data_IF_124309108876
#
_entry.id   IF_124309108876
#
_cell.length_a   1.000
_cell.length_b   1.000
_cell.length_c   1.000
_cell.angle_alpha   90.00
_cell.angle_beta   90.00
_cell.angle_gamma   90.00
#
_symmetry.space_group_name_H-M   'P 1'
#
loop_
_entity.id
_entity.type
_entity.pdbx_description
1 polymer ?
#
# COMPACT_ATOMS: atom_id res chain seq x y z
N UNK A 1 7.96 -5.88 10.08
CA UNK A 1 6.22 -6.18 9.10
C UNK A 1 6.64 -6.02 7.73
N UNK A 2 6.03 -7.46 7.25
CA UNK A 2 6.05 -7.77 5.94
C UNK A 2 5.40 -6.53 4.45
N UNK A 3 6.87 -6.31 3.58
CA UNK A 3 6.48 -5.47 2.25
C UNK A 3 4.96 -6.14 1.84
N UNK A 4 3.90 -6.05 2.75
CA UNK A 4 3.05 -6.41 1.93
C UNK A 4 1.88 -5.31 1.02
N UNK A 5 1.09 -5.42 -0.24
CA UNK A 5 0.85 -4.41 -0.87
C UNK A 5 -0.76 -3.63 -0.11
N UNK A 6 -1.03 -2.66 -0.37
CA UNK A 6 -2.06 -2.46 0.80
C UNK A 6 -4.03 -3.09 0.15
N UNK A 7 -3.46 -3.48 -1.31
CA UNK A 7 -4.68 -4.60 -1.32
C UNK A 7 -4.35 -5.69 -0.89
N UNK A 8 -3.42 -6.41 -0.60
CA UNK A 8 -3.32 -7.73 0.27
C UNK A 8 -3.66 -7.43 1.87
N UNK A 9 -3.16 -6.31 2.24
CA UNK A 9 -3.71 -5.81 3.80
C UNK A 9 -4.90 -5.47 4.03
N UNK A 10 -5.68 -5.11 2.85
CA UNK A 10 -7.16 -4.73 3.10
C UNK A 10 -7.93 -5.83 3.03
N UNK A 11 -7.63 -6.89 2.50
CA UNK A 11 -8.11 -8.27 2.09
C UNK A 11 -8.15 -8.97 3.65
N UNK A 12 -7.26 -8.79 4.39
CA UNK A 12 -7.16 -9.52 5.80
C UNK A 12 -7.83 -8.49 6.97
N UNK A 13 -7.35 -7.42 7.08
CA UNK A 13 -7.70 -5.66 8.15
C UNK A 13 -8.98 -5.13 7.46
N UNK A 14 -9.02 -5.45 5.78
CA UNK A 14 -9.98 -4.57 5.56
C UNK A 14 -11.57 -4.55 6.21
N UNK A 15 -12.91 -3.52 6.39
CA UNK A 15 -13.98 -3.24 7.23
C UNK A 15 -14.65 -4.50 6.39
N UNK A 16 -15.09 -4.54 5.61
CA UNK A 16 -15.81 -5.28 4.71
C UNK A 16 -15.63 -6.83 4.95
N UNK A 17 -13.94 -7.49 5.41
CA UNK A 17 -13.36 -8.55 5.88
C UNK A 17 -13.69 -8.76 7.06
N UNK A 18 -14.05 -7.87 8.22
CA UNK A 18 -14.24 -8.26 9.31
C UNK A 18 -15.87 -7.78 9.83
N UNK A 19 -16.77 -7.49 8.66
CA UNK A 19 -18.11 -7.98 8.99
C UNK A 19 -18.28 -5.98 9.16
N UNK A 20 -17.44 -4.97 9.31
CA UNK A 20 -17.68 -3.69 10.08
C UNK A 20 -18.31 -2.41 9.22
N UNK A 21 -18.85 -3.27 7.76
CA UNK A 21 -18.95 -2.29 6.93
C UNK A 21 -20.37 -1.38 7.18
N UNK A 22 -20.94 -0.51 7.26
CA UNK A 22 -22.04 -0.21 7.32
C UNK A 22 -23.56 -1.19 7.06
N UNK A 23 -23.73 -1.39 5.91
CA UNK A 23 -24.26 -2.10 5.59
C UNK A 23 -24.04 -3.62 6.60
N UNK A 24 -23.30 -4.37 6.83
CA UNK A 24 -23.00 -5.48 7.64
C UNK A 24 -23.51 -5.25 9.04
N UNK A 25 -23.21 -3.98 9.57
CA UNK A 25 -23.49 -3.74 10.91
C UNK A 25 -24.97 -3.92 10.94
N UNK A 26 -25.70 -2.84 10.11
CA UNK A 26 -27.10 -2.75 9.78
C UNK A 26 -27.79 -4.17 9.98
N UNK A 27 -27.58 -5.20 8.73
CA UNK A 27 -28.23 -5.91 9.11
C UNK A 27 -27.78 -6.85 10.40
N UNK A 28 -27.22 -6.96 11.04
CA UNK A 28 -27.02 -7.26 12.49
C UNK A 28 -27.94 -6.64 13.72
N UNK A 29 -28.02 -5.15 13.39
CA UNK A 29 -28.57 -4.67 15.04
C UNK A 29 -30.17 -4.28 14.42
N UNK A 30 -30.98 -4.45 12.77
CA UNK A 30 -31.62 -4.35 12.98
C UNK A 30 -32.43 -4.80 11.50
N UNK A 31 -32.99 -4.27 10.67
CA UNK A 31 -33.82 -4.64 9.88
C UNK A 31 -34.66 -3.76 8.54
N UNK A 32 -34.20 -3.98 7.27
CA UNK A 32 -34.58 -3.12 6.31
C UNK A 32 -36.07 -3.12 6.48
N UNK A 33 -36.40 -1.48 6.13
CA UNK A 33 -37.71 -1.15 6.14
C UNK A 33 -38.23 -1.66 4.69
N UNK A 34 -38.82 -2.53 4.35
CA UNK A 34 -39.24 -2.98 3.16
C UNK A 34 -41.27 -2.75 2.62
N UNK A 35 -40.59 -1.64 1.08
CA UNK A 35 -41.67 -1.33 0.57
C UNK A 35 -42.46 -2.24 -0.82
N UNK A 36 -42.97 -3.01 -0.63
CA UNK A 36 -43.30 -4.10 -1.95
C UNK A 36 -44.31 -3.43 -2.92
N UNK A 37 -44.14 -3.72 -4.20
CA UNK A 37 -45.26 -3.47 -5.05
C UNK A 37 -46.07 -4.67 -5.34
N UNK A 38 -47.47 -4.23 -5.10
CA UNK A 38 -48.71 -5.57 -4.81
C UNK A 38 -49.15 -5.46 -5.84
N UNK A 39 -48.77 -5.99 -6.87
CA UNK A 39 -49.80 -6.37 -8.48
C UNK A 39 -51.13 -6.26 -8.11
N UNK A 40 -51.58 -6.86 -7.40
CA UNK A 40 -53.25 -7.14 -6.95
C UNK A 40 -53.54 -5.46 -6.55
N UNK A 41 -52.86 -4.92 -5.89
CA UNK A 41 -53.60 -3.75 -5.46
C UNK A 41 -53.09 -2.37 -6.26
N UNK A 42 -52.15 -2.51 -7.14
CA UNK A 42 -51.85 -1.30 -8.10
C UNK A 42 -50.66 -0.58 -7.40
N UNK A 43 -50.20 -0.83 -6.01
CA UNK A 43 -49.39 0.38 -5.82
C UNK A 43 -48.40 -0.36 -4.65
N UNK A 44 -47.50 0.27 -4.44
CA UNK A 44 -46.28 0.07 -3.41
C UNK A 44 -47.49 -0.03 -1.69
N UNK A 45 -46.81 -0.63 -1.52
CA UNK A 45 -47.08 -1.23 0.01
C UNK A 45 -46.29 -0.78 1.05
N UNK A 46 -46.19 -0.59 2.31
CA UNK A 46 -44.70 -0.71 3.23
C UNK A 46 -45.68 -1.33 4.21
N UNK A 47 -45.06 -2.42 4.95
CA UNK A 47 -45.38 -3.04 6.24
C UNK A 47 -45.39 -2.12 7.07
N UNK A 48 -47.06 -1.49 7.53
CA UNK A 48 -46.97 -0.57 8.92
C UNK A 48 -46.98 -1.53 10.15
N UNK A 49 -47.17 -2.73 10.65
CA UNK A 49 -46.59 -3.41 11.57
C UNK A 49 -45.64 -2.95 12.55
N UNK A 50 -44.54 -2.16 11.87
CA UNK A 50 -43.95 -1.84 13.32
C UNK A 50 -43.69 -0.30 13.04
N UNK A 51 -44.78 0.22 12.61
CA UNK A 51 -44.66 1.84 12.16
C UNK A 51 -44.53 2.88 13.72
N UNK A 52 -43.70 3.57 14.13
CA UNK A 52 -43.60 4.22 15.24
C UNK A 52 -42.81 3.10 16.52
N UNK A 53 -42.99 1.73 15.99
CA UNK A 53 -42.34 0.83 17.03
C UNK A 53 -40.86 0.89 17.49
N UNK A 54 -40.08 1.18 16.57
CA UNK A 54 -38.59 1.41 16.65
C UNK A 54 -37.85 2.53 15.99
N UNK A 55 -37.18 2.80 16.97
CA UNK A 55 -35.99 3.99 16.69
C UNK A 55 -35.38 3.75 14.65
N UNK A 56 -35.50 4.61 14.09
CA UNK A 56 -35.18 3.98 12.28
C UNK A 56 -34.15 4.85 11.72
N UNK A 57 -33.08 4.57 11.26
CA UNK A 57 -31.58 4.51 10.51
C UNK A 57 -32.42 5.04 9.20
N UNK A 58 -32.13 6.30 8.41
CA UNK A 58 -32.17 6.32 6.98
C UNK A 58 -30.61 6.42 6.68
N UNK A 59 -30.52 5.81 5.70
CA UNK A 59 -29.24 5.89 5.08
C UNK A 59 -29.14 6.88 3.85
N UNK A 60 -27.94 7.01 4.12
CA UNK A 60 -27.83 9.27 2.86
C UNK A 60 -27.83 8.03 1.79
N UNK A 61 -27.06 7.22 1.78
CA UNK A 61 -26.45 6.71 0.28
C UNK A 61 -28.03 6.33 -1.00
N UNK A 62 -29.07 5.97 -0.59
CA UNK A 62 -29.99 5.19 -1.21
C UNK A 62 -30.93 5.24 -0.19
N UNK A 63 -31.54 6.09 0.23
CA UNK A 63 -32.49 6.24 0.98
C UNK A 63 -33.23 5.16 2.00
N UNK A 64 -32.38 4.24 2.04
CA UNK A 64 -32.99 2.98 2.48
C UNK A 64 -33.36 3.10 4.14
N UNK A 65 -34.11 2.97 4.76
CA UNK A 65 -34.50 3.02 5.90
C UNK A 65 -34.39 1.28 6.73
N UNK A 66 -33.93 1.60 8.15
CA UNK A 66 -33.78 0.43 8.89
C UNK A 66 -34.58 0.75 9.92
N UNK A 67 -35.09 -0.56 10.56
CA UNK A 67 -35.49 -0.39 12.20
C UNK A 67 -34.86 -1.00 12.47
N UNK A 68 -34.24 -0.06 13.82
CA UNK A 68 -33.28 -0.68 14.81
C UNK A 68 -34.18 -1.18 16.45
N UNK A 69 -33.24 -2.82 16.02
CA UNK A 69 -33.70 -3.95 17.26
C UNK A 69 -32.39 -4.01 18.25
N UNK A 70 -31.22 -3.79 17.58
CA UNK A 70 -30.37 -4.34 18.94
C UNK A 70 -30.76 -3.74 20.30
N UNK A 71 -30.11 -4.51 21.46
CA UNK A 71 -29.39 -3.89 22.74
C UNK A 71 -28.44 -2.73 22.58
N UNK A 72 -28.39 -1.88 23.29
CA UNK A 72 -26.67 -1.28 23.58
C UNK A 72 -26.14 -1.55 23.72
N UNK A 73 -25.43 -3.16 24.19
CA UNK A 73 -24.15 -3.50 24.50
C UNK A 73 -23.55 -4.16 23.02
N UNK A 74 -24.73 -4.72 21.80
CA UNK A 74 -24.28 -4.84 20.27
C UNK A 74 -23.58 -3.86 19.99
N UNK A 75 -24.27 -2.77 20.29
CA UNK A 75 -23.86 -1.45 19.34
C UNK A 75 -22.49 -0.66 19.78
N UNK A 76 -22.25 -1.10 21.22
CA UNK A 76 -21.01 -0.63 21.41
C UNK A 76 -20.19 -1.54 21.42
N UNK A 77 -20.49 -2.72 21.01
CA UNK A 77 -19.32 -3.83 20.18
C UNK A 77 -18.96 -2.80 19.50
N UNK A 78 -19.83 -2.75 18.30
CA UNK A 78 -19.33 -2.69 17.07
C UNK A 78 -18.43 -1.54 17.46
N UNK A 79 -19.15 -0.14 18.21
CA UNK A 79 -18.18 0.88 18.15
C UNK A 79 -16.99 0.05 18.67
N UNK A 80 -16.24 -0.39 19.60
CA UNK A 80 -15.17 -1.03 19.98
C UNK A 80 -14.20 -1.30 18.83
N UNK A 81 -15.02 -2.33 17.97
CA UNK A 81 -14.39 -2.66 17.18
C UNK A 81 -13.83 -1.89 15.87
N UNK A 82 -15.00 -0.99 15.27
CA UNK A 82 -14.62 0.56 14.67
C UNK A 82 -13.74 1.27 15.36
N UNK A 83 -13.45 1.36 16.65
CA UNK A 83 -12.03 2.07 17.16
C UNK A 83 -10.96 1.59 16.85
N UNK A 84 -10.79 0.08 17.45
CA UNK A 84 -9.68 -0.89 16.59
C UNK A 84 -9.51 -0.58 15.43
N UNK A 85 -10.56 -0.44 14.66
CA UNK A 85 -10.14 -0.35 12.87
C UNK A 85 -9.46 1.06 12.44
N UNK A 86 -10.23 2.12 13.56
CA UNK A 86 -9.07 2.99 13.15
C UNK A 86 -7.70 3.08 13.48
N UNK A 87 -7.15 2.82 14.60
CA UNK A 87 -6.08 2.57 15.17
C UNK A 87 -5.39 1.66 14.20
N UNK A 88 -5.98 0.68 13.91
CA UNK A 88 -4.93 0.01 12.74
C UNK A 88 -4.91 0.40 11.44
N UNK A 89 -5.59 1.54 10.97
CA UNK A 89 -5.37 2.02 9.94
C UNK A 89 -4.18 3.20 9.84
N UNK A 90 -4.78 4.01 11.19
CA UNK A 90 -3.74 5.02 11.47
C UNK A 90 -2.42 4.12 11.57
N UNK A 91 -2.26 3.45 11.89
CA UNK A 91 -0.86 2.46 12.42
C UNK A 91 -0.34 2.48 10.90
N UNK A 92 -0.91 1.38 10.18
CA UNK A 92 -0.76 1.31 8.91
C UNK A 92 -0.58 2.49 7.66
N UNK A 93 -1.10 3.39 7.93
CA UNK A 93 -0.91 5.08 7.12
C UNK A 93 0.96 5.30 7.81
N UNK A 94 0.96 5.58 9.10
CA UNK A 94 2.06 5.73 9.76
C UNK A 94 3.34 4.84 8.90
N UNK A 95 3.08 3.35 9.15
CA UNK A 95 4.23 2.92 8.33
C UNK A 95 4.35 3.04 6.71
N UNK A 96 3.41 3.45 6.19
CA UNK A 96 3.67 3.57 4.70
C UNK A 96 4.03 4.61 4.33
N UNK A 97 3.86 5.70 5.18
CA UNK A 97 4.12 7.26 4.95
C UNK A 97 5.65 7.36 5.90
N UNK A 98 6.12 6.60 6.47
CA UNK A 98 7.25 6.46 7.39
C UNK A 98 8.79 6.07 6.46
N UNK A 99 10.01 7.44 6.64
CA UNK A 99 11.34 6.85 5.88
C UNK A 99 10.96 6.13 4.29
N UNK A 100 12.04 5.40 4.27
CA UNK A 100 11.83 5.25 2.73
C UNK A 100 10.91 5.11 1.80
N UNK A 101 9.73 4.58 2.64
CA UNK A 101 8.33 4.42 2.16
C UNK A 101 7.80 5.88 1.47
N UNK A 102 8.10 6.83 2.02
CA UNK A 102 7.55 7.92 1.83
C UNK A 102 7.78 8.41 0.23
N UNK A 103 8.67 7.83 0.04
CA UNK A 103 9.81 8.42 -1.35
C UNK A 103 9.52 7.67 -1.80
N UNK A 104 9.74 5.84 -2.28
CA UNK A 104 9.97 5.18 -3.16
C UNK A 104 8.85 3.94 -2.80
N UNK A 105 7.97 4.29 -2.23
CA UNK A 105 6.36 3.29 -2.04
C UNK A 105 7.22 1.97 -1.38
N UNK A 106 6.24 0.97 -1.24
CA UNK A 106 6.77 -0.47 -0.95
C UNK A 106 7.45 -1.08 -1.92
N UNK A 107 8.53 -1.82 -1.73
CA UNK A 107 8.94 -2.27 -3.33
C UNK A 107 8.61 -3.70 -2.52
N UNK A 108 7.85 -4.88 -3.58
CA UNK A 108 7.01 -5.99 -3.67
C UNK A 108 7.51 -7.16 -4.03
N UNK A 109 8.64 -6.57 -5.11
CA UNK A 109 9.39 -7.66 -6.05
C UNK A 109 10.48 -8.41 -5.07
N UNK A 110 10.37 -9.63 -4.88
CA UNK A 110 11.91 -10.45 -4.62
C UNK A 110 13.13 -10.30 -5.31
N UNK A 111 13.18 -9.71 -6.11
CA UNK A 111 14.24 -9.19 -7.17
C UNK A 111 14.39 -8.23 -7.90
N UNK A 112 14.76 -7.18 -7.52
CA UNK A 112 14.98 -6.02 -8.32
C UNK A 112 16.58 -5.58 -8.44
N UNK A 113 16.75 -4.23 -9.34
CA UNK A 113 17.80 -3.84 -10.28
C UNK A 113 16.98 -2.50 -10.00
N UNK A 114 17.98 -1.55 -9.16
CA UNK A 114 17.49 0.19 -9.03
C UNK A 114 18.97 0.98 -10.14
N UNK A 115 17.97 1.54 -10.81
CA UNK A 115 18.63 2.10 -11.60
C UNK A 115 19.42 3.42 -11.48
N UNK A 116 20.61 4.35 -11.02
CA UNK A 116 20.75 5.08 -10.96
C UNK A 116 20.85 6.15 -11.85
N UNK A 117 20.34 7.29 -12.20
CA UNK A 117 20.43 7.99 -12.86
C UNK A 117 20.39 9.88 -12.24
N UNK A 118 21.62 10.28 -12.17
CA UNK A 118 21.78 11.64 -11.24
C UNK A 118 21.93 12.58 -12.54
N UNK A 119 21.79 12.47 -13.98
CA UNK A 119 22.00 13.63 -14.83
C UNK A 119 23.52 14.46 -14.63
N UNK A 120 22.09 15.94 -14.94
CA UNK A 120 22.96 17.15 -14.60
C UNK A 120 22.50 17.55 -12.71
N UNK A 121 21.81 16.59 -11.85
CA UNK A 121 21.70 17.20 -10.49
C UNK A 121 22.78 18.02 -9.50
N UNK A 122 22.43 18.84 -9.16
CA UNK A 122 23.27 19.84 -8.54
C UNK A 122 24.32 18.93 -7.30
N UNK A 123 24.88 18.86 -6.70
CA UNK A 123 26.09 18.63 -5.50
C UNK A 123 24.67 18.00 -4.62
N UNK A 124 23.91 18.69 -4.24
CA UNK A 124 22.90 18.66 -3.20
C UNK A 124 21.54 17.45 -3.68
N UNK A 125 21.37 17.66 -4.64
CA UNK A 125 20.07 16.75 -5.29
C UNK A 125 20.81 15.56 -5.22
N UNK A 126 22.39 15.53 -5.22
CA UNK A 126 23.28 13.97 -5.25
C UNK A 126 23.38 13.71 -3.98
N UNK A 127 23.77 14.37 -3.31
CA UNK A 127 23.77 13.68 -1.89
C UNK A 127 22.54 13.31 -1.40
N UNK A 128 21.36 14.20 -1.20
CA UNK A 128 19.72 13.80 -1.07
C UNK A 128 19.54 12.57 -1.42
N UNK A 129 19.87 12.20 -3.22
CA UNK A 129 19.31 10.99 -3.67
C UNK A 129 20.21 9.86 -2.99
N UNK A 130 21.80 9.91 -2.81
CA UNK A 130 22.09 8.89 -2.08
C UNK A 130 21.79 8.52 -0.58
N UNK A 131 21.49 9.23 -0.20
CA UNK A 131 21.15 9.10 0.97
C UNK A 131 19.78 8.89 1.14
N UNK A 132 18.46 8.87 0.41
CA UNK A 132 17.74 8.37 -0.22
C UNK A 132 17.12 6.57 -0.03
N UNK A 133 18.30 6.47 -1.29
CA UNK A 133 18.89 5.42 -1.89
C UNK A 133 19.69 4.25 -0.69
N UNK A 134 20.18 5.06 -0.07
CA UNK A 134 21.09 4.43 1.11
C UNK A 134 19.84 3.90 2.39
N UNK A 135 18.89 4.85 2.84
CA UNK A 135 17.97 4.44 3.44
C UNK A 135 16.75 3.10 2.41
N UNK A 136 16.72 3.14 1.71
CA UNK A 136 16.04 2.29 0.72
C UNK A 136 16.33 0.74 0.88
N UNK A 137 17.79 0.82 0.63
CA UNK A 137 18.73 -0.26 0.96
C UNK A 137 18.63 -0.89 2.03
N UNK A 138 18.52 -0.08 3.20
CA UNK A 138 19.32 -0.46 4.75
C UNK A 138 17.51 -1.33 5.05
N UNK A 139 16.33 -0.36 4.74
CA UNK A 139 14.90 -0.49 5.02
C UNK A 139 14.35 -1.55 4.26
N UNK A 140 14.54 -1.77 3.19
CA UNK A 140 13.40 -2.57 2.32
C UNK A 140 14.32 -3.66 1.50
N UNK A 141 15.26 -3.27 0.59
CA UNK A 141 16.15 -4.25 0.30
C UNK A 141 16.14 -5.07 0.83
N UNK A 142 16.64 -5.40 1.99
CA UNK A 142 17.80 -6.31 3.11
C UNK A 142 16.19 -7.61 3.45
N UNK A 143 15.12 -6.83 2.75
CA UNK A 143 14.02 -7.98 3.04
C UNK A 143 13.49 -8.64 2.15
N UNK A 144 14.29 -8.76 0.99
CA UNK A 144 13.59 -9.24 -1.08
C UNK A 144 15.14 -10.21 -0.68
N UNK A 145 14.54 -10.78 -1.72
CA UNK A 145 15.58 -12.44 -2.02
C UNK A 145 16.73 -11.83 -2.78
N UNK A 146 16.79 -10.91 -3.72
CA UNK A 146 17.82 -10.53 -4.42
C UNK A 146 17.93 -9.23 -4.99
N UNK A 147 18.87 -8.37 -5.48
CA UNK A 147 19.04 -7.04 -6.10
C UNK A 147 20.56 -6.63 -6.49
N UNK A 148 20.62 -5.43 -7.58
CA UNK A 148 21.33 -5.25 -7.95
C UNK A 148 21.73 -3.21 -8.05
N UNK A 149 22.82 -2.78 -8.16
CA UNK A 149 22.38 -1.36 -8.39
C UNK A 149 23.59 -0.97 -9.56
N UNK A 150 23.11 -0.33 -10.83
CA UNK A 150 23.39 0.13 -11.81
C UNK A 150 23.12 1.48 -11.86
N UNK A 151 24.40 2.48 -12.09
CA UNK A 151 24.38 4.08 -12.16
C UNK A 151 24.66 4.13 -14.00
N UNK A 152 23.42 4.57 -14.25
CA UNK A 152 23.43 5.51 -15.83
C UNK A 152 24.85 6.54 -15.59
N UNK A 153 25.76 6.26 -17.06
CA UNK A 153 26.69 7.37 -16.60
C UNK A 153 26.90 6.93 -18.49
N UNK A 154 28.28 7.58 -19.12
CA UNK A 154 28.62 7.06 -20.08
C UNK A 154 29.34 6.25 -20.05
N UNK A 155 30.13 5.88 -19.34
CA UNK A 155 30.57 4.01 -19.30
C UNK A 155 29.34 3.62 -18.31
N UNK A 156 29.20 2.73 -18.51
CA UNK A 156 27.92 1.91 -17.44
C UNK A 156 28.80 1.42 -15.93
N UNK A 157 27.99 1.56 -15.09
CA UNK A 157 28.89 1.49 -14.02
C UNK A 157 27.67 0.38 -12.69
N UNK A 158 28.60 -1.00 -12.58
CA UNK A 158 27.69 -1.89 -11.87
C UNK A 158 28.42 -1.99 -10.45
N UNK A 159 27.38 -2.12 -9.43
CA UNK A 159 28.11 -2.89 -7.88
C UNK A 159 28.18 -4.38 -8.57
N UNK A 160 27.55 -5.13 -9.08
CA UNK A 160 27.42 -6.10 -9.01
C UNK A 160 27.59 -6.33 -10.45
N UNK A 161 27.73 -7.87 -11.13
CA UNK A 161 27.27 -8.10 -12.58
C UNK A 161 26.50 -8.68 -12.90
N UNK A 162 25.14 -9.06 -11.66
CA UNK A 162 24.17 -9.66 -11.76
C UNK A 162 23.90 -9.37 -10.23
N UNK A 163 22.11 -9.36 -10.69
CA UNK A 163 21.53 -9.45 -9.09
C UNK A 163 22.34 -10.43 -7.89
N UNK A 164 22.44 -10.17 -6.78
CA UNK A 164 23.36 -10.99 -5.79
C UNK A 164 21.77 -11.40 -4.82
N UNK A 165 22.50 -12.41 -4.14
CA UNK A 165 21.17 -12.91 -2.50
C UNK A 165 21.40 -11.28 -1.73
N UNK A 166 20.68 -11.65 -0.86
CA UNK A 166 20.90 -10.36 -0.11
C UNK A 166 20.97 -10.88 1.26
N UNK A 167 21.90 -9.92 1.75
CA UNK A 167 22.47 -10.01 3.29
C UNK A 167 23.11 -8.94 3.62
N UNK A 168 23.42 -8.82 5.01
CA UNK A 168 23.83 -7.71 5.81
C UNK A 168 24.97 -6.94 5.20
N UNK A 169 26.01 -8.09 4.61
CA UNK A 169 26.98 -8.05 4.02
C UNK A 169 26.92 -7.11 2.96
N UNK A 170 25.65 -7.60 2.10
CA UNK A 170 25.83 -7.32 0.70
C UNK A 170 25.21 -5.90 0.48
N UNK A 171 24.07 -5.65 1.84
CA UNK A 171 23.53 -4.40 1.61
C UNK A 171 24.62 -3.34 2.21
N UNK A 172 25.65 -3.59 2.95
CA UNK A 172 26.67 -2.51 3.77
C UNK A 172 28.03 -2.28 2.32
N UNK A 173 27.82 -3.59 1.45
CA UNK A 173 28.51 -3.36 0.71
C UNK A 173 27.98 -2.39 -0.80
N UNK A 174 27.00 -2.34 -0.90
CA UNK A 174 25.98 -1.77 -2.18
C UNK A 174 25.74 -0.23 -1.53
N UNK A 175 25.99 -0.52 -0.28
CA UNK A 175 26.18 1.26 0.34
C UNK A 175 27.29 1.81 0.22
N UNK A 176 28.16 1.08 0.48
CA UNK A 176 29.34 1.21 0.24
C UNK A 176 30.13 1.89 -0.89
N UNK A 177 29.67 0.92 -1.86
CA UNK A 177 29.82 1.40 -3.64
C UNK A 177 28.98 2.52 -3.82
N UNK A 178 27.84 3.18 -3.41
CA UNK A 178 27.20 3.84 -3.55
C UNK A 178 27.71 5.20 -3.36
N UNK A 179 28.45 5.08 -1.97
CA UNK A 179 29.10 6.69 -1.50
C UNK A 179 30.54 6.44 -2.04
N UNK A 180 30.84 5.88 -2.95
CA UNK A 180 32.23 6.05 -3.67
C UNK A 180 32.24 5.93 -5.09
N UNK A 181 30.95 6.11 -5.40
CA UNK A 181 30.19 7.04 -6.99
C UNK A 181 30.92 8.79 -7.29
N UNK A 182 31.40 8.97 -7.80
CA UNK A 182 31.94 10.19 -7.91
C UNK A 182 30.73 11.15 -8.75
N UNK A 183 30.88 12.85 -7.91
CA UNK A 183 30.00 13.24 -8.76
C UNK A 183 30.13 13.74 -10.33
N UNK A 184 31.20 14.13 -10.89
CA UNK A 184 31.26 14.24 -11.64
C UNK A 184 31.60 13.38 -12.89
N UNK A 185 30.92 12.30 -13.06
CA UNK A 185 30.94 11.19 -13.63
C UNK A 185 29.93 11.62 -15.23
N UNK A 186 31.03 11.68 -16.57
CA UNK A 186 30.68 11.81 -17.51
C UNK A 186 28.89 11.16 -18.00
N UNK A 187 28.03 11.82 -18.28
CA UNK A 187 26.72 11.17 -18.57
C UNK A 187 26.51 11.59 -20.34
N UNK A 188 25.76 10.47 -20.69
CA UNK A 188 26.09 10.47 -22.52
C UNK A 188 23.75 10.32 -22.70
N UNK A 189 23.49 11.10 -24.04
CA UNK A 189 22.26 10.73 -24.00
C UNK A 189 21.56 9.88 -23.63
N UNK A 190 22.26 8.44 -24.02
CA UNK A 190 21.57 7.32 -23.77
C UNK A 190 21.68 6.50 -22.81
N UNK A 191 22.24 6.88 -22.06
CA UNK A 191 23.06 6.01 -20.47
C UNK A 191 22.05 5.56 -19.72
N UNK A 192 21.08 6.30 -19.75
CA UNK A 192 20.03 5.80 -18.51
C UNK A 192 18.90 4.17 -19.40
N UNK A 193 18.90 4.44 -20.58
CA UNK A 193 18.25 3.65 -21.54
C UNK A 193 19.09 2.48 -21.62
N UNK A 194 20.41 2.36 -21.87
CA UNK A 194 21.34 1.34 -21.88
C UNK A 194 21.20 0.61 -20.54
N UNK A 195 21.61 1.79 -18.98
CA UNK A 195 21.06 0.84 -18.17
C UNK A 195 19.84 0.62 -17.76
N UNK A 196 18.88 0.37 -17.95
CA UNK A 196 17.25 -0.30 -17.98
C UNK A 196 17.42 -1.93 -18.90
N UNK A 197 18.19 -1.40 -19.73
CA UNK A 197 18.53 -2.83 -21.10
C UNK A 197 19.52 -3.74 -19.97
N UNK A 198 20.17 -3.33 -19.45
CA UNK A 198 20.93 -3.85 -19.06
C UNK A 198 20.19 -4.42 -17.76
N UNK A 199 19.63 -4.09 -16.57
CA UNK A 199 19.00 -4.19 -15.76
C UNK A 199 17.83 -5.51 -15.90
N UNK A 200 16.88 -5.20 -17.31
CA UNK A 200 15.90 -5.95 -17.75
C UNK A 200 16.71 -7.38 -18.53
N UNK A 201 18.11 -7.42 -18.75
CA UNK A 201 18.78 -8.65 -19.11
C UNK A 201 19.45 -9.37 -18.09
N UNK A 202 18.88 -9.26 -16.63
CA UNK A 202 19.34 -9.87 -15.64
C UNK A 202 18.03 -11.22 -15.78
N UNK A 203 18.35 -11.92 -16.10
CA UNK A 203 17.32 -13.61 -15.85
C UNK A 203 16.73 -13.77 -14.33
N UNK A 204 17.10 -13.14 -13.50
CA UNK A 204 16.76 -13.19 -12.00
C UNK A 204 15.86 -12.20 -11.74
N UNK A 205 15.45 -10.93 -12.84
CA UNK A 205 14.82 -10.12 -13.01
C UNK A 205 13.54 -10.68 -13.32
N UNK A 206 13.51 -11.40 -14.20
CA UNK A 206 12.26 -11.87 -14.97
C UNK A 206 11.75 -12.98 -14.33
N UNK A 207 11.92 -13.54 -13.51
CA UNK A 207 11.41 -14.83 -12.12
C UNK A 207 10.49 -14.66 -11.20
#
# INVERSE_FOLDING_TARGET
QSLVSSSKWLRRYGLKRNKLSLSQILSQIGFQHRKDYVTTLGKPVASRYADGLFPQYKRAQDGSVYNLTAKKELILHFVDCLMGAIELYKQRMEWLTSESRQVFGVIQEQCIVIVLDFGIASPTEFDLCRDALSMVLVEQVIQIARFNLIRAAQDLMKWQQKCTPVSEQTVKSAVTWLWKLDRMTAVSHSSSAEALLEAMGDEAVSS
#
